data_IF_990205098063
#
_entry.id   IF_990205098063
#
_cell.length_a   1.000
_cell.length_b   1.000
_cell.length_c   1.000
_cell.angle_alpha   90.00
_cell.angle_beta   90.00
_cell.angle_gamma   90.00
#
_symmetry.space_group_name_H-M   'P 1'
#
loop_
_entity.id
_entity.type
_entity.pdbx_description
1 polymer ?
#
# COMPACT_ATOMS: atom_id res chain seq x y z
N UNK A 1 -46.22 -14.72 6.82
CA UNK A 1 -45.06 -15.13 6.55
C UNK A 1 -44.74 -13.94 7.64
N UNK A 2 -43.43 -14.63 8.63
CA UNK A 2 -43.20 -14.31 9.90
C UNK A 2 -41.42 -13.84 9.73
N UNK A 3 -41.58 -12.53 10.14
CA UNK A 3 -40.49 -11.72 10.17
C UNK A 3 -39.89 -11.68 11.18
N UNK A 4 -38.64 -12.88 11.76
CA UNK A 4 -37.87 -13.11 12.76
C UNK A 4 -36.84 -12.21 12.83
N UNK A 5 -36.85 -11.13 14.27
CA UNK A 5 -36.33 -9.67 14.20
C UNK A 5 -34.92 -10.41 14.69
N UNK A 6 -33.84 -10.08 14.24
CA UNK A 6 -32.47 -10.83 14.62
C UNK A 6 -31.95 -9.56 15.64
N UNK A 7 -31.92 -9.98 16.79
CA UNK A 7 -31.52 -8.95 17.99
C UNK A 7 -30.01 -8.78 18.18
N UNK A 8 -29.29 -7.56 17.36
CA UNK A 8 -28.12 -7.51 17.76
C UNK A 8 -27.33 -7.14 18.86
N UNK A 9 -27.01 -8.21 19.88
CA UNK A 9 -26.06 -8.10 21.24
C UNK A 9 -24.97 -7.53 20.87
N UNK A 10 -24.82 -6.27 21.21
CA UNK A 10 -23.42 -5.30 21.58
C UNK A 10 -22.71 -5.79 22.64
N UNK A 11 -21.53 -6.59 22.26
CA UNK A 11 -20.56 -6.48 23.15
C UNK A 11 -19.42 -5.17 23.44
N UNK A 12 -19.92 -4.60 24.48
CA UNK A 12 -18.94 -3.88 25.01
C UNK A 12 -17.72 -4.23 25.64
N UNK A 13 -16.73 -4.24 25.11
CA UNK A 13 -15.15 -4.53 25.34
C UNK A 13 -14.39 -3.55 26.23
N UNK A 14 -14.70 -3.14 27.48
CA UNK A 14 -13.77 -2.61 28.19
C UNK A 14 -12.92 -2.36 28.31
N UNK A 15 -11.40 -2.00 27.69
CA UNK A 15 -10.14 -2.07 27.90
C UNK A 15 -9.73 -1.26 28.82
N UNK A 16 -9.56 -1.78 29.85
CA UNK A 16 -8.47 -0.82 30.81
C UNK A 16 -7.08 -0.41 30.94
N UNK A 17 -6.70 0.49 30.84
CA UNK A 17 -5.64 0.52 30.82
C UNK A 17 -5.10 0.98 32.15
N UNK A 18 -3.93 -0.04 32.63
CA UNK A 18 -3.09 0.20 33.70
C UNK A 18 -2.14 1.34 33.75
N UNK A 19 -2.26 2.37 34.13
CA UNK A 19 -0.77 3.16 33.83
C UNK A 19 -0.21 3.08 35.13
N UNK A 20 1.43 2.41 34.94
CA UNK A 20 2.05 2.28 35.70
C UNK A 20 3.27 3.13 35.73
N UNK A 21 3.23 4.32 36.76
CA UNK A 21 3.94 5.72 36.70
C UNK A 21 5.12 4.72 37.76
N UNK A 22 6.21 4.71 37.01
CA UNK A 22 7.05 4.64 37.94
C UNK A 22 7.44 6.03 38.43
N UNK A 23 7.51 6.48 39.60
CA UNK A 23 8.54 7.99 40.18
C UNK A 23 9.76 7.29 40.94
N UNK A 24 11.41 7.43 40.57
CA UNK A 24 12.06 7.35 40.89
C UNK A 24 12.17 8.50 41.09
N UNK A 25 12.41 8.70 42.78
CA UNK A 25 12.89 9.62 43.64
C UNK A 25 14.45 8.89 43.88
N UNK A 26 15.51 10.31 43.24
CA UNK A 26 17.01 9.83 43.76
C UNK A 26 17.27 10.99 44.97
N UNK A 27 17.15 10.38 46.15
CA UNK A 27 18.03 10.91 47.56
C UNK A 27 19.66 10.70 47.36
N UNK A 28 20.14 12.19 47.77
CA UNK A 28 21.51 11.88 48.29
C UNK A 28 22.55 10.78 48.58
N UNK A 29 23.42 11.06 47.84
CA UNK A 29 24.54 10.02 48.62
C UNK A 29 25.81 10.82 47.95
N UNK A 30 26.64 11.73 48.50
CA UNK A 30 27.68 12.17 48.18
C UNK A 30 28.87 11.07 48.51
N UNK A 31 29.41 10.81 47.28
CA UNK A 31 30.93 10.01 47.28
C UNK A 31 31.62 10.73 46.38
N UNK A 32 33.12 11.28 47.08
CA UNK A 32 33.65 11.83 46.03
C UNK A 32 34.55 10.65 45.68
N UNK A 33 34.57 10.59 44.57
CA UNK A 33 35.37 9.79 43.32
C UNK A 33 35.63 10.52 42.02
N UNK A 34 37.07 11.26 41.82
CA UNK A 34 37.70 11.44 41.29
C UNK A 34 38.08 10.80 40.05
N UNK A 35 37.03 10.77 39.01
CA UNK A 35 37.69 9.99 37.75
C UNK A 35 37.52 11.32 36.53
N UNK A 36 38.52 11.09 36.44
CA UNK A 36 39.09 12.34 35.36
C UNK A 36 38.51 12.25 34.10
N UNK A 37 37.26 12.69 33.61
CA UNK A 37 36.45 12.78 32.97
C UNK A 37 37.37 13.76 31.73
N UNK A 38 38.27 13.04 30.68
CA UNK A 38 38.35 13.79 29.68
C UNK A 38 37.69 13.71 28.73
N UNK A 39 36.92 15.11 28.90
CA UNK A 39 36.40 15.76 27.90
C UNK A 39 36.71 15.98 26.24
N UNK A 40 36.54 14.93 26.22
CA UNK A 40 36.40 14.99 24.09
C UNK A 40 36.12 15.90 23.92
N UNK A 41 37.53 17.33 23.91
CA UNK A 41 36.94 18.73 23.56
C UNK A 41 36.61 18.28 22.36
N UNK A 42 35.62 18.49 21.53
CA UNK A 42 35.03 18.62 20.24
C UNK A 42 35.60 19.68 19.54
N UNK A 43 36.59 19.10 18.88
CA UNK A 43 37.49 20.00 18.15
C UNK A 43 37.05 21.33 17.21
N UNK A 44 37.19 22.31 17.30
CA UNK A 44 36.30 23.52 16.77
C UNK A 44 36.35 23.52 15.00
N UNK A 45 36.60 22.34 14.67
CA UNK A 45 36.62 22.22 12.85
C UNK A 45 35.33 20.86 12.48
N UNK A 46 35.04 20.12 13.56
CA UNK A 46 33.55 19.50 13.32
C UNK A 46 32.45 20.16 13.15
N UNK A 47 32.31 20.25 12.05
CA UNK A 47 30.60 21.43 11.91
C UNK A 47 30.24 20.35 11.71
N UNK A 48 28.90 20.20 12.24
CA UNK A 48 27.89 19.92 12.57
C UNK A 48 26.68 20.38 11.14
N UNK A 49 26.43 19.39 10.55
CA UNK A 49 25.90 19.79 9.07
C UNK A 49 24.58 19.06 9.53
N UNK A 50 23.50 19.83 8.98
CA UNK A 50 22.19 19.56 8.93
C UNK A 50 21.43 19.26 7.57
N UNK A 51 21.35 18.00 7.06
CA UNK A 51 20.43 17.81 5.66
C UNK A 51 19.21 17.90 5.86
N UNK A 52 18.42 18.57 4.62
CA UNK A 52 17.07 18.70 4.65
C UNK A 52 17.04 17.07 4.01
N UNK A 53 16.04 16.14 4.44
CA UNK A 53 16.07 15.13 3.99
C UNK A 53 15.25 15.25 2.34
N UNK A 54 14.19 15.77 2.72
CA UNK A 54 13.32 16.44 1.90
C UNK A 54 13.86 16.64 0.39
N UNK A 55 14.61 18.00 0.82
CA UNK A 55 15.00 18.58 -0.32
C UNK A 55 16.31 17.94 -0.88
N UNK A 56 16.75 17.04 0.08
CA UNK A 56 17.93 15.94 -1.18
C UNK A 56 17.31 15.13 -2.17
N UNK A 57 16.20 14.49 -1.03
CA UNK A 57 14.95 13.52 -1.98
C UNK A 57 14.86 14.50 -3.51
N UNK A 58 13.99 15.54 -3.23
CA UNK A 58 13.77 16.19 -4.65
C UNK A 58 14.56 16.85 -5.26
N UNK A 59 15.97 16.80 -5.39
CA UNK A 59 16.77 17.41 -5.73
C UNK A 59 17.62 16.44 -6.59
N UNK A 60 17.70 15.01 -5.63
CA UNK A 60 18.58 13.84 -6.19
C UNK A 60 18.18 13.37 -7.73
N UNK A 61 18.80 13.04 -8.76
CA UNK A 61 18.39 12.94 -9.90
C UNK A 61 18.22 11.60 -10.22
N UNK A 62 18.45 10.49 -9.15
CA UNK A 62 18.08 9.03 -9.46
C UNK A 62 16.58 8.95 -8.75
N UNK A 63 15.78 10.11 -7.76
CA UNK A 63 15.04 9.76 -7.22
C UNK A 63 13.84 10.07 -8.11
N UNK A 64 14.24 11.88 -8.77
CA UNK A 64 13.49 11.89 -9.76
C UNK A 64 13.15 10.69 -11.02
N UNK A 65 13.90 10.43 -11.42
CA UNK A 65 14.33 9.45 -12.71
C UNK A 65 12.87 8.35 -11.84
N UNK A 66 13.36 7.78 -10.88
CA UNK A 66 13.03 6.67 -10.39
C UNK A 66 10.93 6.78 -10.35
N UNK A 67 10.58 8.57 -9.47
CA UNK A 67 9.43 8.96 -9.77
C UNK A 67 9.16 8.97 -10.75
N UNK A 68 9.64 9.32 -12.19
CA UNK A 68 8.82 9.16 -12.99
C UNK A 68 8.56 7.71 -13.75
N UNK A 69 9.85 6.98 -13.93
CA UNK A 69 9.31 5.61 -13.94
C UNK A 69 8.13 5.09 -13.36
N UNK A 70 8.45 5.28 -12.19
CA UNK A 70 7.21 4.80 -11.22
C UNK A 70 5.54 5.52 -11.76
N UNK A 71 5.51 6.47 -12.09
CA UNK A 71 4.61 7.58 -12.74
C UNK A 71 4.13 6.82 -13.86
N UNK A 72 5.05 6.49 -14.88
CA UNK A 72 5.01 6.19 -16.33
C UNK A 72 4.12 4.75 -16.36
N UNK A 73 5.14 3.37 -15.62
CA UNK A 73 4.22 2.18 -15.57
C UNK A 73 2.51 2.41 -14.65
N UNK A 74 2.49 3.30 -13.85
CA UNK A 74 0.89 3.68 -13.10
C UNK A 74 -0.15 3.98 -14.49
N UNK A 75 0.36 4.95 -14.97
CA UNK A 75 -0.05 5.16 -16.29
C UNK A 75 -0.37 4.13 -17.12
N UNK A 76 0.45 3.42 -17.52
CA UNK A 76 0.67 2.36 -18.27
C UNK A 76 -0.43 1.37 -18.01
N UNK A 77 -0.46 1.18 -16.74
CA UNK A 77 -1.19 -0.30 -16.33
C UNK A 77 -2.40 0.35 -16.20
N UNK A 78 -2.85 1.28 -16.24
CA UNK A 78 -4.10 1.62 -16.02
C UNK A 78 -4.65 2.16 -16.91
N UNK A 79 -3.92 2.33 -18.51
CA UNK A 79 -4.44 2.60 -19.42
C UNK A 79 -4.77 1.73 -20.25
N UNK A 80 -3.80 0.33 -19.66
CA UNK A 80 -3.77 -1.33 -20.11
C UNK A 80 -5.48 -1.64 -19.61
N UNK A 81 -5.49 -1.59 -18.42
CA UNK A 81 -6.34 -2.30 -17.46
C UNK A 81 -7.90 -1.33 -18.37
N UNK A 82 -7.89 0.03 -18.15
CA UNK A 82 -9.55 0.79 -18.98
C UNK A 82 -9.46 0.27 -20.43
N UNK A 83 -8.41 -0.18 -20.82
CA UNK A 83 -8.40 -0.94 -22.60
C UNK A 83 -9.11 -2.04 -22.62
N UNK A 84 -9.26 -2.67 -21.56
CA UNK A 84 -9.24 -4.63 -21.55
C UNK A 84 -10.46 -4.15 -20.88
N UNK A 85 -11.05 -3.29 -20.14
CA UNK A 85 -12.45 -3.01 -19.31
C UNK A 85 -13.37 -2.74 -21.22
N UNK A 86 -12.88 -1.81 -21.53
CA UNK A 86 -14.04 -1.29 -23.00
C UNK A 86 -13.95 -2.58 -23.91
N UNK A 87 -12.53 -3.27 -24.01
CA UNK A 87 -13.15 -4.70 -24.84
C UNK A 87 -14.09 -5.73 -24.63
N UNK A 88 -14.02 -6.12 -23.34
CA UNK A 88 -15.01 -6.78 -22.51
C UNK A 88 -16.29 -6.62 -22.68
N UNK A 89 -16.53 -4.95 -22.17
CA UNK A 89 -17.66 -4.42 -22.22
C UNK A 89 -18.43 -4.77 -23.78
N UNK A 90 -17.74 -3.95 -24.79
CA UNK A 90 -18.17 -4.65 -26.65
C UNK A 90 -18.08 -6.39 -26.75
N UNK A 91 -17.64 -6.81 -26.04
CA UNK A 91 -17.69 -8.71 -26.35
C UNK A 91 -19.04 -8.59 -25.60
N UNK A 92 -19.22 -8.24 -24.16
CA UNK A 92 -20.74 -8.63 -23.59
C UNK A 92 -21.49 -7.67 -24.39
N UNK A 93 -21.69 -6.85 -25.01
CA UNK A 93 -22.67 -6.12 -25.76
C UNK A 93 -22.67 -6.88 -27.08
N UNK A 94 -21.75 -7.56 -27.32
CA UNK A 94 -21.85 -8.20 -28.78
C UNK A 94 -22.92 -9.41 -28.42
N UNK A 95 -22.35 -10.06 -27.79
CA UNK A 95 -22.85 -10.99 -27.01
C UNK A 95 -24.52 -11.40 -26.83
N UNK A 96 -24.73 -9.76 -25.92
CA UNK A 96 -26.56 -9.79 -25.62
C UNK A 96 -27.10 -9.29 -27.10
N UNK A 97 -26.43 -9.18 -28.13
CA UNK A 97 -27.30 -9.04 -29.71
C UNK A 97 -27.43 -9.82 -30.34
N UNK A 98 -26.29 -11.08 -29.82
CA UNK A 98 -26.40 -12.11 -30.65
C UNK A 98 -26.91 -13.54 -29.84
N UNK A 99 -27.19 -13.22 -28.64
CA UNK A 99 -27.68 -14.19 -27.73
C UNK A 99 -29.25 -14.98 -28.20
N UNK A 100 -29.27 -14.39 -29.05
CA UNK A 100 -30.72 -15.28 -29.55
C UNK A 100 -30.88 -16.22 -30.70
N UNK A 101 -29.84 -15.95 -31.60
CA UNK A 101 -29.67 -16.22 -32.95
C UNK A 101 -28.58 -17.42 -32.80
N UNK A 102 -27.35 -17.38 -31.67
CA UNK A 102 -26.83 -18.60 -31.33
C UNK A 102 -26.81 -19.72 -30.72
N UNK A 103 -26.37 -21.11 -31.53
CA UNK A 103 -27.33 -22.14 -31.24
C UNK A 103 -26.61 -22.57 -29.49
N UNK A 104 -27.16 -23.72 -28.93
CA UNK A 104 -26.97 -23.56 -27.00
C UNK A 104 -25.39 -23.82 -26.81
N UNK A 105 -24.59 -24.75 -27.81
CA UNK A 105 -23.47 -24.74 -27.96
C UNK A 105 -22.62 -23.72 -26.91
N UNK A 106 -23.02 -23.01 -28.60
CA UNK A 106 -22.18 -21.38 -28.63
C UNK A 106 -22.22 -20.45 -27.54
N UNK A 107 -23.46 -20.56 -27.60
CA UNK A 107 -23.61 -19.47 -26.00
C UNK A 107 -23.19 -20.28 -24.92
N UNK A 108 -23.27 -21.53 -24.50
CA UNK A 108 -22.25 -21.80 -23.18
C UNK A 108 -20.69 -21.66 -23.55
N UNK A 109 -20.09 -21.46 -24.81
CA UNK A 109 -18.83 -21.35 -25.13
C UNK A 109 -18.34 -19.80 -24.93
N UNK A 110 -19.34 -18.94 -25.52
CA UNK A 110 -19.13 -17.85 -25.19
C UNK A 110 -19.46 -17.58 -23.81
N UNK A 111 -20.19 -17.86 -22.92
CA UNK A 111 -20.01 -17.24 -21.60
C UNK A 111 -19.20 -17.84 -20.85
N UNK A 112 -18.91 -19.17 -20.90
CA UNK A 112 -17.45 -19.36 -20.08
C UNK A 112 -16.04 -18.92 -20.35
N UNK A 113 -15.97 -17.97 -21.60
CA UNK A 113 -15.55 -17.07 -22.67
C UNK A 113 -14.99 -15.77 -21.66
N UNK A 114 -16.22 -15.29 -21.46
CA UNK A 114 -16.84 -13.99 -20.65
C UNK A 114 -16.68 -14.09 -19.44
N UNK A 115 -16.72 -15.39 -18.88
CA UNK A 115 -16.62 -15.19 -17.35
C UNK A 115 -14.94 -15.06 -16.85
N UNK A 116 -14.26 -16.11 -17.94
CA UNK A 116 -12.80 -16.04 -17.80
C UNK A 116 -12.04 -14.82 -18.09
N UNK A 117 -12.69 -13.84 -18.78
CA UNK A 117 -12.22 -13.02 -19.03
C UNK A 117 -12.45 -11.78 -17.94
N UNK A 118 -13.65 -12.08 -17.06
CA UNK A 118 -14.24 -11.21 -16.21
C UNK A 118 -13.00 -11.76 -14.89
N UNK A 119 -12.25 -12.54 -14.53
CA UNK A 119 -11.64 -13.50 -13.88
C UNK A 119 -10.80 -12.49 -14.06
N UNK A 120 -9.86 -12.98 -15.80
CA UNK A 120 -8.54 -12.39 -16.17
C UNK A 120 -7.91 -10.65 -16.12
N UNK A 121 -9.08 -9.86 -15.60
CA UNK A 121 -9.48 -8.71 -15.20
C UNK A 121 -9.14 -8.49 -14.39
N UNK A 122 -9.61 -9.19 -13.23
CA UNK A 122 -9.62 -8.87 -11.84
C UNK A 122 -8.35 -9.22 -11.22
N UNK A 123 -7.98 -10.33 -11.73
CA UNK A 123 -6.22 -10.45 -11.77
C UNK A 123 -5.60 -9.59 -12.39
N UNK A 124 -5.87 -9.30 -13.32
CA UNK A 124 -4.92 -7.91 -13.97
C UNK A 124 -4.70 -6.59 -12.98
N UNK A 125 -5.59 -6.35 -12.58
CA UNK A 125 -5.66 -5.67 -11.11
C UNK A 125 -5.11 -5.14 -10.15
N UNK A 126 -5.46 -6.64 -9.74
CA UNK A 126 -4.37 -7.01 -8.65
C UNK A 126 -2.90 -7.50 -8.56
N UNK A 127 -2.54 -8.09 -10.04
CA UNK A 127 -1.42 -8.15 -10.42
C UNK A 127 -0.91 -6.68 -10.19
N UNK A 128 -1.13 -5.85 -11.40
CA UNK A 128 -0.76 -4.71 -11.58
C UNK A 128 -0.63 -3.60 -10.03
N UNK A 129 -1.41 -3.66 -9.27
CA UNK A 129 -1.15 -3.00 -8.01
C UNK A 129 0.11 -3.99 -7.22
N UNK A 130 -0.38 -5.04 -6.96
CA UNK A 130 0.63 -5.52 -5.99
C UNK A 130 2.43 -5.45 -6.70
N UNK A 131 2.41 -5.64 -8.14
CA UNK A 131 3.56 -4.88 -8.91
C UNK A 131 4.62 -3.72 -8.57
N UNK A 132 3.99 -2.56 -8.60
CA UNK A 132 4.02 -1.52 -8.11
C UNK A 132 4.09 -1.18 -7.14
N UNK A 133 3.59 -1.67 -6.23
CA UNK A 133 4.23 -2.10 -4.54
C UNK A 133 5.48 -2.07 -4.48
N UNK A 134 5.68 -3.83 -4.78
CA UNK A 134 6.76 -4.66 -4.87
C UNK A 134 8.01 -3.58 -5.49
N UNK A 135 7.72 -2.89 -6.52
CA UNK A 135 9.10 -2.47 -7.06
C UNK A 135 8.80 -1.24 -6.08
N UNK A 136 7.91 -0.19 -5.54
CA UNK A 136 8.54 0.74 -4.57
C UNK A 136 9.31 0.07 -3.91
N UNK A 137 8.79 -1.31 -3.07
CA UNK A 137 9.45 -1.69 -1.78
C UNK A 137 11.16 -2.03 -1.88
N UNK A 138 11.31 -2.31 -3.56
CA UNK A 138 12.57 -2.85 -3.80
C UNK A 138 13.37 -1.46 -3.98
N UNK A 139 12.96 -0.16 -4.28
CA UNK A 139 13.36 0.89 -4.50
C UNK A 139 13.91 1.69 -2.72
N UNK A 140 13.21 1.20 -1.79
CA UNK A 140 13.76 2.06 -0.34
C UNK A 140 14.62 0.90 0.14
N UNK A 141 15.34 -0.57 -0.47
CA UNK A 141 16.38 -0.92 -0.02
C UNK A 141 17.68 -0.41 -0.29
#
# INVERSE_FOLDING_TARGET
MKITKLKLASLTTAIALVSVISACGNKDAQTDSSANKTASTISAEDKIVYVNSDSLLTKYEYFKDLKAKMETKGKTAEADLVAKQQAFQREVQQYQAQQSTLAAEQRAATEQRLSRKQQELQAYQQNAGSALQNEQAKEQE
#
